data_IF_955574201526
#
_entry.id   IF_955574201526
#
_cell.length_a   1.000
_cell.length_b   1.000
_cell.length_c   1.000
_cell.angle_alpha   90.00
_cell.angle_beta   90.00
_cell.angle_gamma   90.00
#
_symmetry.space_group_name_H-M   'P 1'
#
loop_
_entity.id
_entity.type
_entity.pdbx_description
1 polymer ?
#
# COMPACT_ATOMS: atom_id res chain seq x y z
N UNK A 1 -4.61 -9.30 20.19
CA UNK A 1 -5.16 -8.60 18.96
C UNK A 1 -6.37 -7.74 19.51
N UNK A 2 -6.13 -6.35 19.33
CA UNK A 2 -7.17 -5.25 19.59
C UNK A 2 -8.60 -5.77 19.27
N UNK A 3 -9.34 -6.76 19.56
CA UNK A 3 -10.39 -6.84 18.97
C UNK A 3 -11.92 -5.59 19.51
N UNK A 4 -11.36 -4.68 19.95
CA UNK A 4 -12.32 -3.95 20.92
C UNK A 4 -12.97 -2.95 19.70
N UNK A 5 -14.24 -3.84 19.59
CA UNK A 5 -15.83 -3.14 19.09
C UNK A 5 -16.06 -1.27 19.31
N UNK A 6 -14.88 -0.45 20.06
CA UNK A 6 -15.52 0.63 21.00
C UNK A 6 -14.16 1.85 20.58
N UNK A 7 -13.12 1.26 19.86
CA UNK A 7 -12.20 2.04 19.56
C UNK A 7 -12.46 2.68 18.44
N UNK A 8 -12.44 4.21 18.12
CA UNK A 8 -12.53 4.77 17.16
C UNK A 8 -11.50 5.89 17.26
N UNK A 9 -10.19 6.00 18.16
CA UNK A 9 -9.48 6.91 17.88
C UNK A 9 -8.35 6.46 18.34
N UNK A 10 -7.18 5.91 17.61
CA UNK A 10 -5.78 4.99 18.09
C UNK A 10 -4.76 6.40 17.74
N UNK A 11 -4.31 6.92 18.77
CA UNK A 11 -2.54 7.42 18.51
C UNK A 11 -1.25 6.45 18.99
N UNK A 12 -0.49 5.98 18.24
CA UNK A 12 0.43 5.31 18.64
C UNK A 12 2.25 6.51 17.91
N UNK A 13 1.95 7.73 17.74
CA UNK A 13 2.90 8.43 17.63
C UNK A 13 4.08 8.22 18.29
N UNK A 14 4.03 8.52 19.67
CA UNK A 14 4.86 8.27 20.27
C UNK A 14 5.60 6.70 20.94
N UNK A 15 5.08 5.36 20.12
CA UNK A 15 5.64 4.35 20.31
C UNK A 15 6.69 4.03 19.69
N UNK A 16 7.41 3.54 20.34
CA UNK A 16 8.96 3.30 20.09
C UNK A 16 9.22 1.80 19.67
N UNK A 17 8.16 0.80 19.72
CA UNK A 17 8.48 -0.25 18.87
C UNK A 17 8.84 -0.72 17.34
N UNK A 18 9.63 -1.18 17.14
CA UNK A 18 10.51 -1.49 15.38
C UNK A 18 9.47 -2.45 15.16
N UNK A 19 8.46 -3.21 15.95
CA UNK A 19 7.89 -4.17 15.12
C UNK A 19 6.51 -3.66 16.00
N UNK A 20 5.02 -3.97 14.67
CA UNK A 20 4.02 -4.63 15.53
C UNK A 20 3.14 -5.78 15.22
N UNK A 21 2.55 -6.55 16.02
CA UNK A 21 1.93 -7.83 15.81
C UNK A 21 1.23 -7.67 14.18
N UNK A 22 0.99 -8.78 13.89
CA UNK A 22 0.33 -9.10 12.58
C UNK A 22 -1.25 -9.16 13.18
N UNK A 23 -2.27 -8.25 12.36
CA UNK A 23 -3.32 -8.45 12.34
C UNK A 23 -3.93 -7.36 13.80
N UNK A 24 -2.99 -7.01 14.44
CA UNK A 24 -3.54 -5.76 15.76
C UNK A 24 -4.57 -5.40 15.84
N UNK A 25 -5.11 -4.20 14.48
CA UNK A 25 -6.02 -3.44 14.73
C UNK A 25 -7.66 -4.85 13.97
N UNK A 26 -6.99 -6.36 13.75
CA UNK A 26 -7.73 -6.52 12.22
C UNK A 26 -9.58 -6.33 13.46
N UNK A 27 -10.64 -6.31 12.35
CA UNK A 27 -11.77 -6.05 12.74
C UNK A 27 -12.49 -4.89 13.80
N UNK A 28 -12.05 -3.86 13.72
CA UNK A 28 -11.57 -2.80 14.76
C UNK A 28 -13.30 -2.13 14.16
N UNK A 29 -13.84 -2.17 13.73
CA UNK A 29 -15.18 -1.87 12.58
C UNK A 29 -15.83 -0.99 12.86
N UNK A 30 -15.30 -0.48 14.26
CA UNK A 30 -15.56 1.94 14.91
C UNK A 30 -14.65 2.63 14.60
N UNK A 31 -13.08 1.90 14.15
CA UNK A 31 -11.68 2.58 13.95
C UNK A 31 -11.97 3.55 12.90
N UNK A 32 -12.00 5.03 13.42
CA UNK A 32 -11.80 6.00 11.95
C UNK A 32 -11.21 6.27 12.03
N UNK A 33 -9.82 6.59 13.36
CA UNK A 33 -8.48 7.07 12.81
C UNK A 33 -7.47 6.46 13.54
N UNK A 34 -6.17 5.99 12.65
CA UNK A 34 -5.13 5.26 13.29
C UNK A 34 -4.05 6.26 13.34
N UNK A 35 -3.28 6.70 14.09
CA UNK A 35 -2.22 7.22 13.82
C UNK A 35 -0.56 6.57 13.80
N UNK A 36 -0.04 6.13 12.98
CA UNK A 36 1.14 4.77 12.98
C UNK A 36 2.32 5.62 13.75
N UNK A 37 3.01 4.96 14.12
CA UNK A 37 4.42 5.80 14.76
C UNK A 37 5.11 6.36 14.02
N UNK A 38 5.67 7.41 14.68
CA UNK A 38 6.37 8.53 13.59
C UNK A 38 7.39 8.65 13.96
N UNK A 39 8.34 7.74 14.79
CA UNK A 39 9.33 8.02 14.81
C UNK A 39 10.85 6.69 14.02
N UNK A 40 10.26 6.34 12.72
CA UNK A 40 11.15 5.84 12.12
C UNK A 40 11.51 4.52 12.02
N UNK A 41 11.36 4.08 13.62
CA UNK A 41 11.42 2.59 14.31
C UNK A 41 11.06 1.28 13.00
N UNK A 42 9.08 2.07 12.59
CA UNK A 42 8.53 0.90 11.90
C UNK A 42 8.99 0.47 10.60
N UNK A 43 9.51 -0.21 10.12
CA UNK A 43 10.31 -0.42 9.17
C UNK A 43 9.46 -1.04 8.20
N UNK A 44 8.03 -1.83 8.56
CA UNK A 44 7.25 -2.95 7.78
C UNK A 44 5.86 -2.16 8.52
N UNK A 45 4.57 -2.17 7.60
CA UNK A 45 3.62 -2.36 8.11
C UNK A 45 3.10 -3.82 7.98
N UNK A 46 2.57 -4.60 9.38
CA UNK A 46 2.60 -6.11 9.65
C UNK A 46 1.32 -6.96 8.69
N UNK A 47 1.43 -7.57 8.82
CA UNK A 47 -0.16 -8.45 7.67
C UNK A 47 -1.57 -8.82 8.68
N UNK A 48 -2.16 -8.07 7.71
CA UNK A 48 -3.69 -8.07 8.18
C UNK A 48 -4.01 -7.07 9.03
N UNK A 49 -2.91 -6.05 9.41
CA UNK A 49 -2.60 -4.90 10.18
C UNK A 49 -4.05 -4.47 10.53
N UNK A 50 -4.51 -4.37 9.97
CA UNK A 50 -6.02 -3.17 9.95
C UNK A 50 -6.70 -3.76 8.52
N UNK A 51 -6.87 -5.15 8.73
CA UNK A 51 -8.16 -6.04 8.00
C UNK A 51 -9.45 -5.99 8.53
N UNK A 52 -10.23 -5.24 7.40
CA UNK A 52 -12.11 -5.11 7.71
C UNK A 52 -11.70 -4.22 8.69
N UNK A 53 -11.12 -3.15 8.71
CA UNK A 53 -11.47 -1.87 9.42
C UNK A 53 -12.12 -0.35 8.75
N UNK A 54 -13.83 -1.18 8.60
CA UNK A 54 -14.53 0.00 7.59
C UNK A 54 -14.51 1.33 7.48
N UNK A 55 -14.32 1.29 8.78
CA UNK A 55 -14.78 3.04 9.01
C UNK A 55 -13.55 4.33 8.94
N UNK A 56 -12.34 3.25 8.63
CA UNK A 56 -11.01 4.36 8.65
C UNK A 56 -11.06 5.00 7.38
N UNK A 57 -11.02 6.22 7.35
CA UNK A 57 -11.31 6.97 6.44
C UNK A 57 -9.89 7.47 5.28
N UNK A 58 -8.38 7.72 6.27
CA UNK A 58 -7.01 7.82 6.10
C UNK A 58 -6.09 7.64 6.55
N UNK A 59 -5.46 6.78 6.00
CA UNK A 59 -4.49 6.59 6.47
C UNK A 59 -2.87 7.13 6.21
N UNK A 60 -1.74 7.72 6.97
CA UNK A 60 -0.82 7.97 6.67
C UNK A 60 0.57 7.21 6.82
N UNK A 61 1.10 6.42 5.96
CA UNK A 61 2.12 5.54 6.09
C UNK A 61 3.47 6.46 6.71
N UNK A 62 3.97 5.86 7.75
CA UNK A 62 5.27 7.16 8.61
C UNK A 62 6.42 6.65 7.60
N UNK A 63 7.33 7.93 7.63
CA UNK A 63 8.64 7.39 6.70
C UNK A 63 9.67 6.79 7.70
N UNK A 64 10.62 6.09 7.04
CA UNK A 64 11.02 4.58 7.31
C UNK A 64 10.34 3.48 7.45
N UNK A 65 9.28 3.79 6.82
CA UNK A 65 8.28 2.43 6.36
C UNK A 65 8.65 2.08 4.54
N UNK A 66 9.13 0.89 4.85
CA UNK A 66 9.80 0.05 3.24
C UNK A 66 8.72 -0.86 3.13
N UNK A 67 8.38 -1.33 3.42
CA UNK A 67 7.19 -2.58 3.59
C UNK A 67 6.31 -2.67 3.46
N UNK A 68 4.88 -3.06 2.96
CA UNK A 68 3.12 -3.02 3.44
C UNK A 68 3.38 -4.55 3.07
N UNK A 69 3.16 -5.07 3.93
CA UNK A 69 2.27 -6.93 3.99
C UNK A 69 1.19 -7.17 3.62
N UNK A 70 0.90 -8.43 3.09
CA UNK A 70 0.07 -9.17 2.41
C UNK A 70 -1.18 -8.70 3.33
N UNK A 71 -2.37 -8.22 2.81
CA UNK A 71 -3.92 -7.85 3.54
C UNK A 71 -3.61 -6.95 4.71
N UNK A 72 -2.55 -6.06 4.62
CA UNK A 72 -2.58 -5.07 5.77
C UNK A 72 -3.74 -4.12 6.12
N UNK A 73 -4.08 -3.74 4.62
CA UNK A 73 -5.32 -2.89 4.97
C UNK A 73 -6.68 -3.43 4.11
N UNK A 74 -6.87 -5.02 3.94
CA UNK A 74 -8.09 -5.57 3.04
C UNK A 74 -9.14 -5.19 3.62
N UNK A 75 -10.23 -4.99 2.85
CA UNK A 75 -11.13 -4.70 2.92
C UNK A 75 -11.73 -3.22 4.19
N UNK A 76 -10.74 -2.53 4.39
CA UNK A 76 -10.64 -1.26 4.73
C UNK A 76 -11.75 -0.59 3.47
N UNK A 77 -13.18 -0.78 3.38
CA UNK A 77 -13.81 -0.41 2.69
C UNK A 77 -14.76 1.45 2.22
N UNK A 78 -14.43 1.83 3.38
CA UNK A 78 -14.15 3.46 3.55
C UNK A 78 -13.26 4.05 3.53
N UNK A 79 -12.01 3.36 3.40
CA UNK A 79 -10.97 4.12 2.93
C UNK A 79 -10.64 4.70 2.17
N UNK A 80 -10.53 6.20 1.73
CA UNK A 80 -10.87 7.56 1.16
C UNK A 80 -9.42 7.97 0.29
N UNK A 81 -8.33 7.70 0.98
CA UNK A 81 -7.30 8.42 0.89
C UNK A 81 -6.34 7.40 1.57
N UNK A 82 -4.63 7.44 1.22
CA UNK A 82 -3.53 7.01 1.34
C UNK A 82 -2.58 8.04 1.40
N UNK A 83 -1.30 7.77 2.28
CA UNK A 83 0.14 8.79 1.86
C UNK A 83 0.98 7.63 2.08
N UNK A 84 1.65 7.40 1.08
CA UNK A 84 2.96 6.64 0.92
C UNK A 84 3.89 7.55 1.71
N UNK A 85 5.14 7.17 2.48
CA UNK A 85 6.18 7.66 2.77
C UNK A 85 7.41 7.44 1.67
N UNK A 86 8.55 8.83 1.20
CA UNK A 86 9.67 8.48 0.61
C UNK A 86 10.26 7.27 0.72
N UNK A 87 10.17 6.42 1.62
CA UNK A 87 11.07 5.24 2.15
C UNK A 87 10.47 3.97 1.64
N UNK A 88 8.90 4.13 1.33
CA UNK A 88 8.50 2.98 0.34
C UNK A 88 9.13 2.42 -0.66
N UNK A 89 9.69 1.06 -0.36
CA UNK A 89 10.14 0.28 -1.80
C UNK A 89 9.38 -0.52 -2.24
N UNK A 90 8.20 -1.24 -1.29
CA UNK A 90 7.54 -2.53 -1.56
C UNK A 90 6.31 -2.87 -1.50
N UNK A 91 5.28 -3.24 -2.03
CA UNK A 91 4.24 -3.64 -0.83
C UNK A 91 3.28 -5.02 -1.31
N UNK A 92 3.18 -6.23 -0.64
CA UNK A 92 2.29 -6.88 -1.38
C UNK A 92 1.29 -6.56 -1.66
N UNK A 93 0.54 -7.79 -2.75
CA UNK A 93 -0.49 -7.91 -3.49
C UNK A 93 -1.46 -7.85 -2.34
N UNK A 94 -2.70 -7.76 -2.96
CA UNK A 94 -3.96 -7.62 -1.75
C UNK A 94 -3.66 -6.70 -0.76
N UNK A 95 -2.88 -6.17 -0.58
CA UNK A 95 -2.78 -4.90 0.75
C UNK A 95 -3.62 -3.73 0.95
N UNK A 96 -4.27 -3.29 -0.20
CA UNK A 96 -5.41 -2.82 -0.39
C UNK A 96 -6.39 -3.39 -1.06
N UNK A 97 -6.88 -4.52 -1.07
CA UNK A 97 -7.95 -5.27 -1.69
C UNK A 97 -9.51 -4.96 -1.01
N UNK A 98 -10.44 -4.57 -1.57
CA UNK A 98 -11.17 -4.31 -1.91
C UNK A 98 -11.18 -3.24 -0.61
N UNK A 99 -10.71 -1.89 -1.28
CA UNK A 99 -10.88 -1.08 -0.63
C UNK A 99 -11.59 0.39 -1.82
N UNK A 100 -13.26 -0.10 -1.95
CA UNK A 100 -13.97 0.47 -2.73
C UNK A 100 -14.11 1.93 -2.43
N UNK A 101 -14.18 2.32 -1.32
CA UNK A 101 -13.89 3.69 -1.51
C UNK A 101 -12.61 4.65 -1.94
N UNK A 102 -11.85 4.37 -2.01
CA UNK A 102 -10.33 5.01 -2.47
C UNK A 102 -10.62 5.30 -3.68
N UNK A 103 -10.03 7.01 -3.25
CA UNK A 103 -9.92 8.09 -4.10
C UNK A 103 -8.51 8.61 -4.66
N UNK A 104 -8.20 8.73 -3.62
CA UNK A 104 -6.54 9.59 -3.75
C UNK A 104 -5.93 8.82 -3.28
N UNK A 105 -4.75 9.02 -4.00
CA UNK A 105 -3.19 7.91 -3.05
C UNK A 105 -2.04 8.77 -3.89
N UNK A 106 -1.61 9.17 -2.69
CA UNK A 106 -0.69 9.82 -2.73
C UNK A 106 0.98 9.24 -2.50
N UNK A 107 1.87 9.70 -3.43
CA UNK A 107 3.01 9.11 -3.43
C UNK A 107 4.16 9.93 -3.65
N UNK A 108 5.46 9.47 -3.12
CA UNK A 108 6.49 10.38 -2.82
C UNK A 108 7.71 10.25 -3.11
N UNK A 109 7.79 9.02 -4.14
CA UNK A 109 8.88 7.98 -4.61
C UNK A 109 8.51 8.00 -6.31
N UNK A 110 9.13 6.82 -6.79
CA UNK A 110 8.91 6.23 -8.08
C UNK A 110 8.22 5.49 -7.89
N UNK A 111 7.35 4.72 -9.06
CA UNK A 111 6.60 3.58 -9.45
C UNK A 111 6.85 3.05 -8.62
N UNK A 112 5.67 2.85 -7.47
CA UNK A 112 6.61 1.64 -6.46
C UNK A 112 6.02 -0.10 -6.96
N UNK A 113 7.46 -0.77 -6.08
CA UNK A 113 7.06 -2.37 -6.70
C UNK A 113 6.08 -2.99 -5.84
N UNK A 114 5.09 -4.25 -6.61
CA UNK A 114 4.60 -4.70 -5.68
C UNK A 114 4.89 -6.33 -6.16
N UNK A 115 4.69 -7.43 -5.31
CA UNK A 115 4.77 -8.87 -5.46
C UNK A 115 3.33 -9.30 -5.29
N UNK A 116 3.26 -9.78 -6.60
CA UNK A 116 1.80 -10.32 -6.73
C UNK A 116 2.00 -11.50 -5.79
N UNK A 117 1.17 -12.27 -5.17
CA UNK A 117 1.07 -13.73 -4.13
C UNK A 117 -0.66 -13.68 -4.12
N UNK A 118 -1.10 -14.80 -4.67
CA UNK A 118 -2.31 -15.30 -4.81
C UNK A 118 -2.43 -16.06 -3.32
N UNK A 119 -3.98 -15.82 -3.08
CA UNK A 119 -4.14 -16.43 -1.30
C UNK A 119 -4.73 -17.64 -1.62
N UNK A 120 -3.52 -18.50 -0.80
CA UNK A 120 -2.81 -19.89 -0.95
C UNK A 120 -1.98 -20.65 -2.33
N UNK A 121 -1.64 -19.09 -3.08
CA UNK A 121 -0.37 -20.18 -4.19
C UNK A 121 1.10 -19.47 -3.73
N UNK A 122 1.70 -20.66 -3.75
CA UNK A 122 3.11 -20.06 -3.21
C UNK A 122 3.92 -19.22 -4.54
N UNK A 123 2.97 -19.03 -5.70
CA UNK A 123 3.40 -18.28 -6.83
C UNK A 123 3.24 -16.96 -7.19
N UNK A 124 3.81 -15.98 -7.36
CA UNK A 124 3.23 -14.12 -8.09
C UNK A 124 2.50 -14.81 -9.08
N UNK A 125 1.18 -14.06 -9.29
CA UNK A 125 0.21 -14.03 -10.76
C UNK A 125 -0.06 -12.34 -10.92
N UNK A 126 0.10 -12.00 -12.47
CA UNK A 126 -0.12 -10.88 -13.43
C UNK A 126 -1.59 -10.54 -12.66
N UNK A 127 -2.56 -10.99 -11.90
CA UNK A 127 -3.66 -10.37 -11.18
C UNK A 127 -3.87 -9.88 -10.02
N UNK A 128 -2.59 -10.34 -9.02
CA UNK A 128 -2.50 -9.46 -7.57
C UNK A 128 -2.90 -7.99 -7.72
N UNK A 129 -3.41 -7.32 -8.15
CA UNK A 129 -3.66 -5.45 -8.42
C UNK A 129 -3.55 -5.44 -6.39
N UNK A 130 -2.54 -4.48 -6.13
CA UNK A 130 -2.83 -3.71 -5.02
C UNK A 130 -3.82 -3.14 -4.59
N UNK A 131 -4.79 -2.51 -5.25
CA UNK A 131 -5.90 -1.84 -5.14
C UNK A 131 -7.29 -2.48 -6.18
N UNK A 132 -7.59 -2.87 -5.40
CA UNK A 132 -8.93 -3.55 -5.96
C UNK A 132 -10.13 -3.85 -5.48
N UNK A 133 -11.09 -3.62 -6.06
CA UNK A 133 -12.57 -4.19 -5.88
C UNK A 133 -12.91 -5.75 -4.72
N UNK A 134 -12.18 -6.11 -4.81
CA UNK A 134 -12.35 -7.81 -4.53
C UNK A 134 -12.63 -9.08 -5.70
N UNK A 135 -12.84 -8.02 -6.63
CA UNK A 135 -12.87 -8.77 -7.75
C UNK A 135 -11.54 -9.07 -8.90
N UNK A 136 -10.71 -8.57 -8.37
CA UNK A 136 -9.28 -8.02 -9.19
C UNK A 136 -9.46 -7.30 -10.21
N UNK A 137 -10.26 -6.33 -9.70
CA UNK A 137 -10.32 -5.72 -10.59
C UNK A 137 -9.62 -4.17 -10.58
N UNK A 138 -8.28 -3.60 -10.98
CA UNK A 138 -7.79 -2.57 -10.51
C UNK A 138 -9.00 -1.36 -10.16
N UNK A 139 -8.84 -0.56 -9.00
CA UNK A 139 -9.33 0.36 -8.80
C UNK A 139 -8.84 1.60 -9.25
N UNK A 140 -9.52 2.13 -9.34
CA UNK A 140 -9.38 4.14 -11.00
C UNK A 140 -9.72 4.72 -9.35
N UNK A 141 -8.31 5.21 -9.60
CA UNK A 141 -8.13 6.70 -8.22
C UNK A 141 -7.66 7.72 -9.04
N UNK A 142 -6.95 9.15 -8.37
CA UNK A 142 -6.35 9.93 -8.91
C UNK A 142 -5.06 9.51 -8.14
N UNK A 143 -4.01 9.61 -8.89
CA UNK A 143 -2.75 9.61 -8.29
C UNK A 143 -1.30 10.95 -8.33
N UNK A 144 -1.45 11.39 -6.90
CA UNK A 144 -0.81 12.24 -6.41
C UNK A 144 0.66 11.93 -6.82
N UNK A 145 1.44 12.68 -7.17
CA UNK A 145 3.09 11.83 -7.67
C UNK A 145 3.53 13.18 -7.31
N UNK A 146 5.34 13.30 -7.43
CA UNK A 146 6.23 14.13 -7.67
C UNK A 146 6.51 14.20 -9.03
N UNK A 147 6.70 15.95 -9.05
CA UNK A 147 6.48 16.17 -10.52
C UNK A 147 7.16 15.34 -11.42
N UNK A 148 8.68 15.22 -10.77
CA UNK A 148 9.88 14.58 -11.00
C UNK A 148 9.55 12.77 -11.69
N UNK A 149 8.53 12.59 -11.21
CA UNK A 149 7.92 11.19 -11.20
C UNK A 149 7.14 11.41 -12.49
N UNK A 150 6.17 12.15 -12.67
CA UNK A 150 4.57 12.05 -13.24
C UNK A 150 4.75 11.10 -14.69
N UNK A 151 5.68 11.51 -15.60
CA UNK A 151 6.02 10.60 -16.92
C UNK A 151 6.20 9.17 -16.58
N UNK A 152 7.03 8.67 -15.64
CA UNK A 152 7.26 7.13 -15.50
C UNK A 152 5.88 6.73 -15.17
N UNK A 153 4.87 7.19 -13.78
CA UNK A 153 3.56 6.77 -13.56
C UNK A 153 2.89 6.52 -14.92
N UNK A 154 2.94 7.15 -15.66
CA UNK A 154 2.07 7.40 -17.25
C UNK A 154 2.41 6.19 -18.37
N UNK A 155 3.81 5.62 -17.96
CA UNK A 155 4.27 4.37 -18.89
C UNK A 155 3.47 2.80 -18.07
N UNK A 156 2.69 2.33 -19.36
CA UNK A 156 2.07 1.24 -19.38
C UNK A 156 3.19 0.18 -19.09
N UNK A 157 4.17 0.06 -19.87
CA UNK A 157 6.11 -0.78 -19.16
C UNK A 157 7.39 0.27 -18.42
N UNK A 158 7.54 0.03 -17.54
CA UNK A 158 8.66 0.57 -17.35
C UNK A 158 9.96 -0.45 -17.83
N UNK A 159 10.89 0.32 -17.74
CA UNK A 159 12.26 -0.51 -17.94
C UNK A 159 13.38 0.00 -16.81
N UNK A 160 14.27 -0.46 -17.18
CA UNK A 160 15.21 -0.90 -15.94
C UNK A 160 15.59 0.70 -16.32
N UNK A 161 16.25 1.18 -17.09
CA UNK A 161 16.38 2.69 -17.13
C UNK A 161 15.90 3.70 -16.66
N UNK A 162 14.74 3.42 -16.96
CA UNK A 162 13.47 4.18 -16.43
C UNK A 162 13.79 4.43 -14.88
N UNK A 163 13.65 3.39 -13.81
CA UNK A 163 14.23 3.07 -12.83
C UNK A 163 15.47 2.92 -11.97
N UNK A 164 16.49 3.58 -12.94
CA UNK A 164 17.64 3.71 -12.94
C UNK A 164 18.42 2.33 -11.92
N UNK A 165 17.75 1.17 -12.57
CA UNK A 165 18.34 0.01 -11.85
C UNK A 165 19.45 -0.70 -13.56
N UNK A 166 20.17 -1.66 -12.72
CA UNK A 166 20.67 -2.83 -13.35
C UNK A 166 20.91 -3.86 -14.02
N UNK A 167 19.35 -3.79 -12.74
CA UNK A 167 18.82 -5.63 -13.00
C UNK A 167 17.64 -5.54 -12.91
N UNK A 168 16.18 -6.20 -12.51
CA UNK A 168 15.01 -6.12 -11.76
C UNK A 168 15.61 -6.73 -10.40
N UNK A 169 15.14 -6.53 -9.21
CA UNK A 169 14.79 -6.69 -7.65
C UNK A 169 14.43 -8.42 -8.04
N UNK A 170 15.22 -9.42 -7.09
CA UNK A 170 14.87 -10.26 -6.70
C UNK A 170 14.66 -10.85 -5.40
N UNK A 171 13.38 -11.16 -5.29
CA UNK A 171 12.96 -11.32 -3.72
C UNK A 171 12.35 -12.67 -3.16
N UNK A 172 12.34 -13.44 -2.22
CA UNK A 172 12.16 -14.92 -2.23
C UNK A 172 12.43 -15.67 -3.66
N UNK A 173 13.21 -15.76 -4.26
CA UNK A 173 13.65 -16.55 -5.32
C UNK A 173 13.16 -16.05 -6.68
N UNK A 174 12.15 -15.10 -6.40
CA UNK A 174 11.37 -14.44 -7.99
C UNK A 174 12.11 -13.32 -8.26
N UNK A 175 11.87 -13.13 -9.50
CA UNK A 175 12.57 -12.05 -10.07
C UNK A 175 11.39 -10.84 -10.54
N UNK A 176 11.44 -9.52 -10.02
CA UNK A 176 10.63 -8.57 -10.62
C UNK A 176 10.53 -8.19 -12.26
N UNK A 177 9.65 -7.96 -12.49
CA UNK A 177 9.54 -7.31 -13.80
C UNK A 177 8.91 -6.04 -13.99
N UNK A 178 8.48 -5.60 -14.85
CA UNK A 178 7.82 -4.22 -15.36
C UNK A 178 6.53 -4.26 -15.21
N UNK A 179 5.71 -5.49 -15.10
CA UNK A 179 4.57 -5.58 -14.23
C UNK A 179 4.18 -5.85 -12.92
N UNK A 180 5.12 -5.75 -12.39
CA UNK A 180 5.49 -5.67 -10.67
C UNK A 180 5.55 -4.54 -10.44
N UNK A 181 5.05 -3.39 -10.70
CA UNK A 181 5.18 -1.96 -10.46
C UNK A 181 3.85 -1.14 -10.37
N UNK A 182 3.40 -0.50 -9.54
CA UNK A 182 2.15 0.58 -9.57
C UNK A 182 2.30 1.20 -10.41
N UNK A 183 1.44 1.48 -11.24
CA UNK A 183 0.93 1.84 -12.11
C UNK A 183 -0.75 2.97 -11.84
N UNK A 184 -0.46 3.97 -12.85
CA UNK A 184 -1.86 4.61 -13.10
C UNK A 184 -2.31 3.57 -13.89
N UNK A 185 -3.76 3.04 -13.89
CA UNK A 185 -4.56 2.42 -15.18
C UNK A 185 -5.08 3.42 -16.11
N UNK A 186 -5.26 3.34 -17.32
CA UNK A 186 -6.14 4.23 -18.27
C UNK A 186 -6.69 4.98 -17.55
N UNK A 187 -7.63 4.70 -16.61
CA UNK A 187 -8.91 5.45 -15.67
C UNK A 187 -8.27 6.37 -14.96
N UNK A 188 -7.60 5.97 -14.30
CA UNK A 188 -6.88 7.08 -13.62
C UNK A 188 -6.44 8.19 -14.03
N UNK A 189 -6.47 9.46 -12.77
CA UNK A 189 -5.85 10.89 -13.23
C UNK A 189 -4.61 10.86 -12.44
N UNK A 190 -3.32 11.37 -13.23
CA UNK A 190 -2.39 11.58 -12.57
C UNK A 190 -1.94 12.96 -12.06
N UNK A 191 -1.42 13.82 -11.02
CA UNK A 191 -1.61 14.87 -10.77
C UNK A 191 -0.24 15.06 -10.35
N UNK A 192 0.74 16.25 -10.81
CA UNK A 192 1.62 16.28 -9.72
C UNK A 192 1.40 16.79 -8.49
N UNK A 193 2.48 16.67 -7.63
CA UNK A 193 2.47 17.46 -6.39
C UNK A 193 4.01 17.69 -5.91
N UNK A 194 3.97 19.07 -5.53
CA UNK A 194 5.23 19.40 -5.64
C UNK A 194 6.21 18.97 -4.00
#
# INVERSE_FOLDING_TARGET
>A
MATSENLKHIDLKGVSNSTMPNSTFMNCSKLETLILPQNGFLKEIPMEMCRNVAKLKTIAIPEGVQIINRHAFAACSGLESVYFPSTMTFLYGYSFEKTTALKDIHLKTKPLQHLNVPRGADTPTAKATVFNDGNNRPKTCTLYVPEAYVELYKKQVLTLDDLGLSAWPEYDSWKADSSCYIWANSSSTIIAED
#
